data_IF_789436488105
#
_entry.id   IF_789436488105
#
_cell.length_a   1.000
_cell.length_b   1.000
_cell.length_c   1.000
_cell.angle_alpha   90.00
_cell.angle_beta   90.00
_cell.angle_gamma   90.00
#
_symmetry.space_group_name_H-M   'P 1'
#
loop_
_entity.id
_entity.type
_entity.pdbx_description
1 polymer ?
#
# COMPACT_ATOMS: atom_id res chain seq x y z
N UNK A 1 -12.85 20.39 10.96
CA UNK A 1 -12.87 20.74 9.02
C UNK A 1 -13.42 19.81 8.72
N UNK A 2 -14.15 20.34 7.52
CA UNK A 2 -14.70 19.08 6.47
C UNK A 2 -13.95 19.61 5.41
N UNK A 3 -13.24 18.49 5.19
CA UNK A 3 -12.72 18.77 3.83
C UNK A 3 -13.86 18.01 2.38
N UNK A 4 -13.62 19.38 1.30
CA UNK A 4 -14.47 19.07 0.44
C UNK A 4 -14.01 17.61 -0.65
N UNK A 5 -15.10 17.28 -1.18
CA UNK A 5 -14.76 16.16 -2.07
C UNK A 5 -14.06 16.33 -3.29
N UNK A 6 -13.57 17.48 -3.88
CA UNK A 6 -12.64 18.67 -4.78
C UNK A 6 -10.83 17.83 -4.19
N UNK A 7 -10.87 18.57 -2.67
CA UNK A 7 -9.61 18.31 -1.77
C UNK A 7 -8.84 16.93 -2.11
N UNK A 8 -10.32 15.98 -2.23
CA UNK A 8 -10.13 14.47 -2.16
C UNK A 8 -8.54 14.27 -2.84
N UNK A 9 -7.49 13.30 -2.77
CA UNK A 9 -6.28 12.93 -3.29
C UNK A 9 -6.69 12.03 -4.50
N UNK A 10 -6.21 11.72 -5.43
CA UNK A 10 -6.19 10.50 -6.47
C UNK A 10 -5.46 9.32 -5.78
N UNK A 11 -6.05 8.32 -5.84
CA UNK A 11 -5.40 6.90 -5.36
C UNK A 11 -3.73 6.75 -6.02
N UNK A 12 -3.63 7.23 -7.37
CA UNK A 12 -1.92 7.00 -7.76
C UNK A 12 -1.32 7.95 -6.96
N UNK A 13 -2.04 9.04 -6.52
CA UNK A 13 -0.55 9.91 -6.06
C UNK A 13 -0.11 9.31 -4.60
N UNK A 14 0.82 9.64 -3.50
CA UNK A 14 1.32 8.77 -2.86
C UNK A 14 0.75 9.46 -2.06
N UNK A 15 0.19 8.04 -0.64
CA UNK A 15 -0.33 8.99 0.30
C UNK A 15 0.53 8.01 1.68
N UNK A 16 1.04 8.97 2.16
CA UNK A 16 2.04 8.99 3.39
C UNK A 16 1.82 8.29 4.66
N UNK A 17 2.50 7.09 5.17
CA UNK A 17 1.84 6.14 6.32
C UNK A 17 3.38 6.45 7.44
N UNK A 18 3.40 6.82 8.61
CA UNK A 18 4.10 6.80 9.46
C UNK A 18 4.82 5.77 10.21
N UNK A 19 5.64 5.05 9.97
CA UNK A 19 6.36 3.91 10.30
C UNK A 19 6.84 4.19 12.11
N UNK A 20 6.77 3.42 12.85
CA UNK A 20 7.07 3.54 14.21
C UNK A 20 9.07 3.64 14.26
N UNK A 21 9.39 3.91 15.40
CA UNK A 21 10.78 4.15 15.66
C UNK A 21 11.79 3.35 15.29
N UNK A 22 11.47 2.14 14.98
CA UNK A 22 11.40 0.41 15.03
C UNK A 22 11.33 0.27 13.41
N UNK A 23 10.96 1.21 12.71
CA UNK A 23 10.35 1.26 11.36
C UNK A 23 9.55 0.03 10.97
N UNK A 24 8.52 0.16 12.18
CA UNK A 24 7.88 -1.35 12.00
C UNK A 24 6.48 -0.38 11.35
N UNK A 25 5.05 -1.41 11.02
CA UNK A 25 3.94 -0.43 10.97
C UNK A 25 2.57 -1.44 12.02
N UNK A 26 2.53 -1.10 13.28
CA UNK A 26 1.52 -1.87 13.45
C UNK A 26 0.09 -2.41 12.98
N UNK A 27 -0.28 -3.24 13.25
CA UNK A 27 -2.00 -3.47 12.30
C UNK A 27 -3.11 -2.51 12.70
N UNK A 28 -2.78 -1.85 14.30
CA UNK A 28 -3.38 -1.11 14.88
C UNK A 28 -3.78 0.41 14.62
N UNK A 29 -2.55 0.74 13.93
CA UNK A 29 -1.87 2.14 13.31
C UNK A 29 -3.09 2.18 12.58
N UNK A 30 -2.70 1.11 11.33
CA UNK A 30 -3.14 0.83 10.23
C UNK A 30 -4.24 1.43 9.69
N UNK A 31 -5.67 0.67 10.51
CA UNK A 31 -7.24 1.23 10.69
C UNK A 31 -7.26 3.07 10.98
N UNK A 32 -5.86 3.67 11.30
CA UNK A 32 -6.37 4.89 11.53
C UNK A 32 -6.07 5.48 9.79
N UNK A 33 -5.51 4.84 8.99
CA UNK A 33 -5.53 5.42 7.73
C UNK A 33 -6.18 5.20 6.80
N UNK A 34 -7.04 4.35 6.71
CA UNK A 34 -8.03 4.15 5.89
C UNK A 34 -9.64 5.14 6.08
N UNK A 35 -9.87 5.59 4.98
CA UNK A 35 -11.03 6.31 4.73
C UNK A 35 -11.95 5.74 5.74
N UNK A 36 -12.83 6.46 6.43
CA UNK A 36 -13.89 5.69 7.15
C UNK A 36 -15.33 5.25 6.05
N UNK A 37 -15.42 6.06 5.32
CA UNK A 37 -16.23 6.12 4.03
C UNK A 37 -15.87 4.66 3.59
N UNK A 38 -15.13 4.30 3.39
CA UNK A 38 -14.55 3.08 2.48
C UNK A 38 -14.45 1.89 3.04
N UNK A 39 -14.64 2.01 4.86
CA UNK A 39 -14.89 1.04 5.28
C UNK A 39 -15.95 0.06 5.47
N UNK A 40 -17.43 0.98 4.95
CA UNK A 40 -18.41 0.74 4.43
C UNK A 40 -18.88 -0.29 3.31
N UNK A 41 -17.48 -0.54 2.33
CA UNK A 41 -17.52 -1.65 1.38
C UNK A 41 -16.96 -2.81 1.50
N UNK A 42 -17.75 -3.48 2.97
CA UNK A 42 -17.28 -4.48 3.28
C UNK A 42 -16.95 -5.83 1.85
N UNK A 43 -17.47 -5.70 0.85
CA UNK A 43 -17.40 -6.53 -0.43
C UNK A 43 -16.18 -6.77 -1.04
N UNK A 44 -14.83 -6.04 -0.70
CA UNK A 44 -13.69 -5.98 -1.16
C UNK A 44 -12.29 -6.58 -0.69
N UNK A 45 -12.79 -8.00 -0.64
CA UNK A 45 -11.63 -8.77 -0.23
C UNK A 45 -10.84 -8.56 -1.11
N UNK A 46 -9.71 -9.38 -0.80
CA UNK A 46 -8.59 -9.18 -1.67
C UNK A 46 -8.59 -11.09 -1.71
N UNK A 47 -8.73 -11.21 -3.32
CA UNK A 47 -8.01 -12.60 -3.43
C UNK A 47 -6.87 -13.04 -3.60
N UNK A 48 -6.04 -12.32 -4.55
CA UNK A 48 -5.22 -12.74 -4.70
C UNK A 48 -3.83 -11.43 -4.47
N UNK A 49 -3.01 -11.18 -3.67
CA UNK A 49 -2.15 -10.31 -3.43
C UNK A 49 -0.33 -10.70 -3.79
N UNK A 50 0.06 -10.73 -4.69
CA UNK A 50 1.55 -11.28 -5.14
C UNK A 50 2.39 -10.42 -5.66
N UNK A 51 3.94 -10.12 -5.50
CA UNK A 51 4.96 -9.19 -5.80
C UNK A 51 4.93 -8.91 -7.71
N UNK A 52 4.94 -7.67 -8.28
CA UNK A 52 4.75 -7.86 -9.59
C UNK A 52 6.33 -7.47 -10.01
N UNK A 53 6.70 -6.47 -9.19
CA UNK A 53 8.13 -6.02 -9.70
C UNK A 53 9.09 -5.18 -8.49
N UNK A 54 9.82 -4.66 -8.57
CA UNK A 54 10.85 -3.77 -7.63
C UNK A 54 11.69 -2.59 -8.74
N UNK A 55 10.95 -1.68 -8.21
CA UNK A 55 11.48 -0.35 -8.99
C UNK A 55 12.53 0.68 -8.56
N UNK A 56 13.52 0.23 -8.49
CA UNK A 56 14.49 1.19 -7.29
C UNK A 56 14.14 1.06 -5.76
N UNK A 57 13.54 1.93 -5.35
CA UNK A 57 13.33 1.67 -3.52
C UNK A 57 11.68 1.99 -3.52
N UNK A 58 10.84 0.80 -4.68
CA UNK A 58 9.46 0.93 -4.45
C UNK A 58 9.46 -0.84 -4.93
N UNK A 59 8.40 -1.08 -4.11
CA UNK A 59 7.82 -2.83 -4.58
C UNK A 59 6.46 -2.34 -5.00
N UNK A 60 5.97 -3.10 -6.25
CA UNK A 60 4.79 -3.29 -6.71
C UNK A 60 3.92 -4.62 -6.56
N UNK A 61 2.51 -4.89 -6.32
CA UNK A 61 2.26 -5.91 -5.71
C UNK A 61 1.17 -6.07 -6.18
N UNK A 62 0.68 -6.81 -7.55
CA UNK A 62 -0.53 -6.74 -8.33
C UNK A 62 -1.55 -7.58 -7.40
N UNK A 63 -2.66 -6.26 -7.44
CA UNK A 63 -4.08 -6.88 -6.22
C UNK A 63 -5.20 -7.01 -6.75
N UNK A 64 -6.03 -8.53 -6.87
CA UNK A 64 -7.01 -8.67 -7.16
C UNK A 64 -8.17 -9.13 -6.59
N UNK A 65 -9.82 -8.22 -6.97
CA UNK A 65 -10.69 -8.57 -6.84
C UNK A 65 -11.58 -8.67 -7.80
N UNK A 66 -12.07 -10.00 -8.05
CA UNK A 66 -13.03 -10.96 -8.63
C UNK A 66 -12.02 -10.45 -10.12
N UNK A 67 -12.92 -9.35 -11.68
CA UNK A 67 -11.84 -9.82 -12.53
C UNK A 67 -11.44 -7.72 -12.80
N UNK A 68 -11.56 -7.13 -11.50
CA UNK A 68 -10.63 -6.60 -11.62
C UNK A 68 -9.18 -6.55 -10.56
N UNK A 69 -8.63 -5.67 -11.80
CA UNK A 69 -7.18 -6.00 -10.91
C UNK A 69 -6.16 -4.50 -10.70
N UNK A 70 -5.74 -4.44 -9.72
CA UNK A 70 -4.68 -2.99 -9.23
C UNK A 70 -3.23 -3.09 -9.24
N UNK A 71 -2.72 -2.70 -9.16
CA UNK A 71 -0.89 -2.08 -8.65
C UNK A 71 -1.01 -1.49 -7.32
N UNK A 72 -0.61 -2.07 -6.21
CA UNK A 72 0.03 -1.30 -5.14
C UNK A 72 1.14 -1.04 -5.19
N UNK A 73 1.50 0.22 -4.91
CA UNK A 73 3.26 0.36 -5.15
C UNK A 73 3.21 1.27 -3.31
N UNK A 74 4.34 0.55 -3.34
CA UNK A 74 5.17 0.54 -1.77
C UNK A 74 6.63 1.19 -1.48
N UNK A 75 6.94 2.49 -1.26
CA UNK A 75 7.85 2.81 -0.96
C UNK A 75 8.60 3.06 0.69
N UNK A 76 9.43 2.58 0.35
CA UNK A 76 9.64 2.71 2.26
C UNK A 76 11.25 3.63 2.42
N UNK A 77 10.90 4.43 2.83
CA UNK A 77 12.07 5.80 3.22
C UNK A 77 11.91 5.88 4.55
N UNK A 78 13.30 5.37 5.35
CA UNK A 78 13.30 6.10 6.58
C UNK A 78 12.14 5.31 7.89
N UNK A 79 11.19 6.13 7.95
CA UNK A 79 9.94 6.41 8.88
C UNK A 79 8.97 6.47 8.11
N UNK A 80 8.93 6.53 6.98
CA UNK A 80 7.67 6.40 6.02
C UNK A 80 7.26 5.45 5.45
N UNK A 81 6.16 5.04 4.82
CA UNK A 81 5.50 4.46 3.95
C UNK A 81 5.09 5.23 3.09
N UNK A 82 5.17 5.23 1.83
CA UNK A 82 4.73 5.94 0.65
C UNK A 82 3.64 4.88 -0.23
N UNK A 83 2.44 5.03 -0.49
CA UNK A 83 1.90 3.85 -0.92
C UNK A 83 0.67 4.74 -1.73
N UNK A 84 0.66 4.13 -3.10
CA UNK A 84 -0.03 4.31 -4.12
C UNK A 84 -0.93 3.33 -4.66
N UNK A 85 -2.04 3.61 -5.11
CA UNK A 85 -2.83 2.73 -5.92
C UNK A 85 -3.40 2.53 -6.95
N UNK A 86 -3.75 2.58 -8.24
CA UNK A 86 -3.83 2.46 -9.71
C UNK A 86 -5.26 2.34 -9.59
N UNK A 87 -5.86 2.59 -9.03
CA UNK A 87 -7.57 1.98 -8.77
C UNK A 87 -8.35 3.21 -9.26
N UNK A 88 -7.53 4.27 -8.88
CA UNK A 88 -8.07 5.89 -9.83
C UNK A 88 -9.12 6.58 -8.83
N UNK A 89 -9.14 5.89 -7.60
CA UNK A 89 -10.41 6.53 -6.56
C UNK A 89 -10.18 8.13 -6.14
N UNK A 90 -11.48 9.19 -5.81
CA UNK A 90 -10.44 10.30 -4.97
C UNK A 90 -10.82 9.91 -3.35
N UNK A 91 -9.95 9.79 -3.04
CA UNK A 91 -9.48 9.09 -1.16
C UNK A 91 -9.09 10.39 -0.40
N UNK A 92 -9.39 10.69 0.78
CA UNK A 92 -8.43 11.68 1.46
C UNK A 92 -7.34 10.71 1.90
N UNK A 93 -7.33 9.53 2.58
CA UNK A 93 -6.38 8.68 3.27
C UNK A 93 -6.33 7.38 2.14
N UNK A 94 -6.03 5.91 2.82
CA UNK A 94 -5.76 4.97 1.96
C UNK A 94 -7.29 4.68 1.53
N UNK A 95 -7.58 4.08 0.01
CA UNK A 95 -8.60 3.08 -0.04
C UNK A 95 -8.75 1.96 0.07
N UNK A 96 -10.30 0.92 0.15
CA UNK A 96 -10.19 0.04 0.69
C UNK A 96 -9.11 -1.73 0.63
N UNK A 97 -8.83 -0.74 -1.22
CA UNK A 97 -7.67 -2.13 -1.71
C UNK A 97 -6.34 -1.98 -1.03
N UNK A 98 -5.75 -1.00 -0.76
CA UNK A 98 -4.55 -0.96 -0.26
C UNK A 98 -4.60 -0.59 1.06
N UNK A 99 -5.38 -0.97 1.95
CA UNK A 99 -5.68 -1.20 3.37
C UNK A 99 -5.68 -2.48 3.63
N UNK A 100 -6.45 -3.27 2.85
CA UNK A 100 -6.81 -4.67 2.54
C UNK A 100 -5.56 -5.38 2.07
N UNK A 101 -4.41 -4.54 1.74
CA UNK A 101 -3.46 -5.84 0.79
C UNK A 101 -2.33 -5.06 2.07
N UNK A 102 -1.90 -3.83 2.38
CA UNK A 102 -0.89 -3.93 3.73
C UNK A 102 -1.50 -4.64 4.37
N UNK A 103 -2.63 -4.84 5.43
CA UNK A 103 -3.40 -5.25 6.39
C UNK A 103 -2.59 -6.97 6.04
N UNK A 104 -2.77 -7.36 5.03
CA UNK A 104 -2.48 -8.68 4.08
C UNK A 104 -1.20 -9.00 4.28
N UNK A 105 0.03 -8.28 3.96
CA UNK A 105 1.29 -7.99 4.18
C UNK A 105 1.70 -8.35 5.39
N UNK A 106 1.18 -7.71 6.50
CA UNK A 106 1.03 -7.59 7.88
C UNK A 106 0.87 -8.92 8.29
N UNK A 107 -0.32 -9.46 7.96
CA UNK A 107 -0.73 -11.27 8.68
C UNK A 107 0.18 -11.50 7.87
N UNK A 108 0.76 -11.69 7.07
CA UNK A 108 1.59 -12.97 6.25
C UNK A 108 3.11 -13.07 6.79
N UNK A 109 3.71 -11.52 6.55
CA UNK A 109 5.00 -11.19 6.86
C UNK A 109 5.21 -10.71 8.78
N UNK A 110 4.65 -10.70 9.24
CA UNK A 110 4.66 -9.73 10.53
C UNK A 110 4.73 -8.44 10.27
N UNK A 111 4.81 -7.65 11.96
CA UNK A 111 4.96 -6.22 11.63
C UNK A 111 6.00 -5.30 11.34
N UNK A 112 7.09 -6.17 10.85
CA UNK A 112 8.38 -6.31 10.06
C UNK A 112 8.98 -6.12 9.13
N UNK A 113 7.52 -6.77 8.42
CA UNK A 113 7.49 -7.01 7.08
C UNK A 113 8.07 -5.44 6.04
N UNK A 114 7.65 -4.32 6.55
CA UNK A 114 8.48 -2.82 5.72
C UNK A 114 9.63 -2.76 6.20
N UNK A 115 10.58 -3.04 6.89
CA UNK A 115 11.79 -3.46 7.67
C UNK A 115 12.82 -4.24 7.16
N UNK A 116 12.29 -5.39 6.83
CA UNK A 116 12.28 -6.17 5.77
C UNK A 116 12.83 -5.80 4.29
N UNK A 117 11.66 -5.56 3.66
CA UNK A 117 11.61 -4.69 2.39
C UNK A 117 12.50 -3.97 2.07
N UNK A 118 12.69 -2.74 3.07
CA UNK A 118 13.49 -1.91 2.77
C UNK A 118 14.74 -2.18 2.15
N UNK A 119 15.17 -3.11 3.35
CA UNK A 119 16.32 -4.20 2.95
C UNK A 119 16.95 -4.72 1.67
N UNK A 120 15.93 -5.17 1.50
CA UNK A 120 15.57 -5.81 0.09
C UNK A 120 15.80 -4.79 -1.24
N UNK A 121 15.43 -3.88 -0.88
CA UNK A 121 14.99 -3.01 -2.17
C UNK A 121 16.15 -2.06 -2.09
N UNK A 122 17.07 -2.34 -1.24
CA UNK A 122 18.47 -1.50 -0.90
C UNK A 122 19.51 -2.20 -1.89
N UNK A 123 19.14 -3.92 -2.25
CA UNK A 123 19.87 -4.46 -2.63
C UNK A 123 19.96 -5.11 -4.15
N UNK A 124 18.96 -4.66 -4.71
CA UNK A 124 18.35 -5.64 -5.57
C UNK A 124 17.99 -4.29 -7.20
N UNK A 125 18.93 -4.68 -8.00
CA UNK A 125 18.84 -4.19 -9.21
C UNK A 125 17.93 -5.14 -10.51
N UNK A 126 17.17 -4.38 -11.31
CA UNK A 126 15.91 -4.87 -11.84
C UNK A 126 17.12 -5.84 -13.03
N UNK A 127 16.77 -7.24 -12.68
CA UNK A 127 16.52 -8.09 -13.98
C UNK A 127 15.70 -7.40 -15.14
N UNK A 128 16.02 -6.56 -15.77
CA UNK A 128 15.34 -6.37 -17.37
C UNK A 128 15.17 -7.90 -17.79
N UNK A 129 14.10 -8.48 -17.97
CA UNK A 129 14.22 -9.76 -18.88
C UNK A 129 14.02 -9.11 -20.34
N UNK A 130 15.01 -8.55 -20.93
CA UNK A 130 14.87 -8.00 -22.10
C UNK A 130 14.20 -9.32 -22.95
N UNK A 131 13.10 -8.82 -24.22
CA UNK A 131 12.33 -9.40 -24.84
C UNK A 131 13.47 -10.03 -25.67
#
# INVERSE_FOLDING_TARGET
MKIHKDDLRNTNDAYVIPLGRDGQLHPDSLKKHIDTYTLNFKQWHINVLAPLCTVGKRAEYYNTYGTLTYILGIEVSSNQLYVTCSCKRRVEKLCHHTYAALKSLLITGGTDYFLKLSKILQNTQCTTSNT
#
